data_IF_025640400088
#
_entry.id   IF_025640400088
#
_cell.length_a   1.000
_cell.length_b   1.000
_cell.length_c   1.000
_cell.angle_alpha   90.00
_cell.angle_beta   90.00
_cell.angle_gamma   90.00
#
_symmetry.space_group_name_H-M   'P 1'
#
loop_
_entity.id
_entity.type
_entity.pdbx_description
1 polymer ?
#
# COMPACT_ATOMS: atom_id res chain seq x y z
N UNK A 1 -81.46 16.35 -27.20
CA UNK A 1 -80.63 15.46 -27.55
C UNK A 1 -78.76 16.65 -27.52
N UNK A 2 -79.21 17.46 -27.84
CA UNK A 2 -77.38 18.39 -28.93
C UNK A 2 -77.11 19.03 -27.55
N UNK A 3 -77.91 19.52 -26.48
CA UNK A 3 -77.32 20.33 -25.52
C UNK A 3 -76.53 19.73 -24.11
N UNK A 4 -76.62 17.72 -24.29
CA UNK A 4 -76.22 16.91 -23.58
C UNK A 4 -74.17 17.05 -23.35
N UNK A 5 -74.23 16.76 -24.49
CA UNK A 5 -73.21 16.45 -25.54
C UNK A 5 -71.98 17.49 -25.39
N UNK A 6 -72.64 18.86 -25.77
CA UNK A 6 -71.55 20.06 -25.15
C UNK A 6 -71.42 20.35 -23.77
N UNK A 7 -72.40 20.25 -23.22
CA UNK A 7 -71.78 19.97 -21.53
C UNK A 7 -70.81 18.98 -21.02
N UNK A 8 -70.57 17.80 -21.84
CA UNK A 8 -69.85 16.83 -21.28
C UNK A 8 -68.52 17.25 -21.82
N UNK A 9 -68.46 17.57 -23.11
CA UNK A 9 -67.06 18.58 -23.46
C UNK A 9 -66.69 19.29 -22.93
N UNK A 10 -66.76 20.19 -22.83
CA UNK A 10 -66.39 21.52 -21.68
C UNK A 10 -65.99 20.87 -20.50
N UNK A 11 -66.70 20.53 -19.77
CA UNK A 11 -66.07 19.63 -18.03
C UNK A 11 -64.71 18.66 -18.64
N UNK A 12 -64.73 17.87 -19.67
CA UNK A 12 -63.55 16.97 -20.26
C UNK A 12 -62.72 17.82 -20.52
N UNK A 13 -62.73 19.19 -20.79
CA UNK A 13 -61.60 20.30 -21.33
C UNK A 13 -60.88 21.42 -20.21
N UNK A 14 -61.97 21.43 -19.12
CA UNK A 14 -61.86 22.08 -18.10
C UNK A 14 -60.65 21.36 -16.72
N UNK A 15 -61.05 19.59 -16.92
CA UNK A 15 -60.66 18.54 -16.14
C UNK A 15 -58.94 18.46 -16.79
N UNK A 16 -58.69 19.28 -17.86
CA UNK A 16 -57.83 18.79 -18.87
C UNK A 16 -56.90 19.64 -18.47
N UNK A 17 -56.81 21.08 -18.96
CA UNK A 17 -56.03 22.29 -18.36
C UNK A 17 -55.98 22.15 -16.85
N UNK A 18 -56.90 21.90 -15.87
CA UNK A 18 -56.80 21.52 -14.30
C UNK A 18 -55.57 20.36 -13.78
N UNK A 19 -55.71 19.70 -14.98
CA UNK A 19 -54.64 18.66 -14.50
C UNK A 19 -53.05 19.04 -15.00
N UNK A 20 -52.70 19.84 -16.16
CA UNK A 20 -51.72 20.37 -16.64
C UNK A 20 -51.06 21.28 -15.87
N UNK A 21 -52.01 22.13 -15.21
CA UNK A 21 -51.89 23.13 -14.15
C UNK A 21 -51.21 22.75 -12.97
N UNK A 22 -51.50 21.41 -12.70
CA UNK A 22 -51.26 20.67 -11.28
C UNK A 22 -49.49 19.73 -11.68
N UNK A 23 -49.74 19.65 -12.86
CA UNK A 23 -48.36 18.88 -13.32
C UNK A 23 -47.24 19.77 -13.64
N UNK A 24 -47.29 21.35 -13.41
CA UNK A 24 -46.74 22.53 -13.62
C UNK A 24 -46.12 22.62 -12.50
N UNK A 25 -47.13 22.78 -11.22
CA UNK A 25 -46.68 23.23 -10.09
C UNK A 25 -45.94 21.84 -9.32
N UNK A 26 -45.79 20.59 -9.76
CA UNK A 26 -44.82 19.51 -8.97
C UNK A 26 -43.49 20.05 -9.83
N UNK A 27 -42.61 20.64 -10.31
CA UNK A 27 -41.54 20.53 -11.23
C UNK A 27 -41.07 21.77 -9.69
N UNK A 28 -40.47 20.76 -8.52
CA UNK A 28 -39.94 21.23 -7.35
C UNK A 28 -38.43 22.19 -7.87
N UNK A 29 -38.95 23.31 -7.67
CA UNK A 29 -37.21 24.04 -7.54
C UNK A 29 -35.93 23.70 -6.90
N UNK A 30 -35.45 22.86 -7.46
CA UNK A 30 -34.43 22.45 -6.97
C UNK A 30 -33.32 23.62 -6.75
N UNK A 31 -33.34 24.91 -6.02
CA UNK A 31 -32.29 25.56 -5.34
C UNK A 31 -31.25 24.76 -4.94
N UNK A 32 -30.37 24.59 -6.28
CA UNK A 32 -29.12 24.64 -5.95
C UNK A 32 -28.22 25.61 -5.16
N UNK A 33 -28.35 25.35 -3.91
CA UNK A 33 -27.79 26.52 -3.13
C UNK A 33 -26.61 27.98 -3.62
N UNK A 34 -27.16 28.73 -4.79
CA UNK A 34 -26.03 29.19 -5.13
C UNK A 34 -25.99 30.51 -4.29
N UNK A 35 -24.19 30.03 -3.99
CA UNK A 35 -23.36 30.79 -3.23
C UNK A 35 -24.07 32.64 -3.65
N UNK A 36 -25.23 33.37 -2.55
CA UNK A 36 -25.46 34.40 -3.00
C UNK A 36 -24.08 35.21 -2.70
N UNK A 37 -22.95 35.24 -2.05
CA UNK A 37 -21.88 36.61 -1.76
C UNK A 37 -20.85 35.40 -2.34
N UNK A 38 -19.93 36.18 -2.97
CA UNK A 38 -17.92 35.71 -2.88
C UNK A 38 -17.91 34.99 -1.52
N UNK A 39 -18.32 35.88 -0.42
CA UNK A 39 -17.52 35.41 0.96
C UNK A 39 -18.35 33.75 1.53
N UNK A 40 -19.65 33.33 1.16
CA UNK A 40 -20.58 32.58 1.01
C UNK A 40 -19.79 31.45 0.95
N UNK A 41 -19.27 30.90 -0.07
CA UNK A 41 -18.32 30.19 -0.62
C UNK A 41 -17.18 29.18 -0.50
N UNK A 42 -16.91 30.32 0.86
CA UNK A 42 -14.96 29.72 1.13
C UNK A 42 -14.87 28.83 1.88
N UNK A 43 -14.22 27.98 1.40
CA UNK A 43 -14.75 26.24 2.32
C UNK A 43 -12.78 26.81 2.90
N UNK A 44 -12.36 26.90 4.12
CA UNK A 44 -11.43 26.67 4.72
C UNK A 44 -10.36 25.54 4.96
N UNK A 45 -9.66 25.49 3.86
CA UNK A 45 -8.87 23.92 4.31
C UNK A 45 -7.48 24.56 4.32
N UNK A 46 -7.35 24.10 5.90
CA UNK A 46 -5.99 24.52 6.48
C UNK A 46 -4.76 22.99 6.54
N UNK A 47 -4.01 22.82 5.88
CA UNK A 47 -2.80 21.94 6.26
C UNK A 47 -1.78 22.21 6.99
N UNK A 48 -1.42 20.86 7.68
CA UNK A 48 -0.56 21.03 8.46
C UNK A 48 0.53 20.05 8.11
N UNK A 49 1.73 20.69 8.03
CA UNK A 49 2.54 19.69 7.77
C UNK A 49 4.02 19.92 8.63
N UNK A 50 4.51 18.53 8.93
CA UNK A 50 6.15 18.82 9.46
C UNK A 50 7.23 18.55 8.48
N UNK A 51 7.54 19.96 8.33
CA UNK A 51 9.41 19.67 7.55
C UNK A 51 10.69 19.09 8.39
N UNK A 52 10.98 18.20 8.10
CA UNK A 52 12.50 17.53 8.99
C UNK A 52 13.51 18.16 8.04
N UNK A 53 14.15 19.22 8.42
CA UNK A 53 16.10 19.45 7.79
C UNK A 53 16.79 18.19 7.86
N UNK A 54 16.52 17.18 8.62
CA UNK A 54 17.61 16.26 8.47
C UNK A 54 16.74 14.70 8.36
N UNK A 55 17.84 13.53 7.70
CA UNK A 55 16.79 12.03 7.65
C UNK A 55 18.04 11.59 7.89
N UNK A 56 17.49 10.14 8.32
CA UNK A 56 18.86 9.55 8.58
C UNK A 56 19.17 8.84 7.10
N UNK A 57 20.79 8.67 7.09
CA UNK A 57 21.39 7.85 6.46
C UNK A 57 21.07 6.12 6.28
N UNK A 58 21.62 5.89 5.22
CA UNK A 58 20.95 4.33 4.90
C UNK A 58 22.34 3.56 5.06
N UNK A 59 23.01 2.55 5.62
CA UNK A 59 23.93 1.67 4.88
C UNK A 59 23.41 0.25 5.44
N UNK A 60 24.12 -0.63 4.52
CA UNK A 60 23.60 -2.12 4.18
C UNK A 60 25.37 -2.83 4.40
N UNK A 61 24.85 -3.44 5.20
CA UNK A 61 26.15 -4.38 5.00
C UNK A 61 27.12 -3.59 5.79
N UNK A 62 27.20 -2.35 6.31
CA UNK A 62 28.47 -1.46 6.34
C UNK A 62 29.12 -0.62 5.14
N UNK A 63 28.23 -0.44 4.12
CA UNK A 63 28.70 -0.71 2.71
C UNK A 63 27.87 0.94 2.26
N UNK A 64 26.30 0.83 1.40
CA UNK A 64 26.02 1.55 0.60
C UNK A 64 24.60 1.73 1.16
N UNK A 65 24.01 2.58 0.51
CA UNK A 65 22.37 2.23 0.78
C UNK A 65 21.31 1.15 0.00
N UNK A 66 22.50 0.92 -1.28
CA UNK A 66 21.65 -0.26 -2.22
C UNK A 66 22.56 -1.43 -1.97
N UNK A 67 22.13 -2.17 -1.85
CA UNK A 67 23.11 -3.74 -1.70
C UNK A 67 22.78 -4.76 -2.07
N UNK A 68 23.58 -5.61 -3.03
CA UNK A 68 23.12 -7.05 -3.21
C UNK A 68 23.38 -7.99 -2.03
N UNK A 69 22.38 -8.55 -1.74
CA UNK A 69 22.40 -10.11 -0.71
C UNK A 69 22.53 -11.25 -1.61
N UNK A 70 23.57 -11.67 -1.50
CA UNK A 70 23.42 -13.13 -2.65
C UNK A 70 23.26 -14.03 -1.34
N UNK A 71 22.48 -15.19 -1.79
CA UNK A 71 21.62 -16.36 -0.98
C UNK A 71 22.59 -17.37 -1.90
N UNK A 72 22.73 -18.72 -0.62
CA UNK A 72 23.83 -19.47 -1.23
C UNK A 72 22.88 -20.43 -2.13
N UNK A 73 23.83 -21.18 -3.16
CA UNK A 73 22.87 -22.22 -4.33
C UNK A 73 23.05 -23.12 -3.22
N UNK A 74 21.82 -23.52 -3.69
CA UNK A 74 21.16 -24.78 -3.15
C UNK A 74 20.64 -25.87 -3.68
N UNK A 75 20.04 -27.26 -3.45
CA UNK A 75 19.26 -28.25 -4.26
C UNK A 75 17.92 -27.95 -4.17
N UNK A 76 17.17 -27.79 -4.97
CA UNK A 76 15.83 -28.02 -5.11
C UNK A 76 15.06 -28.61 -3.97
N UNK A 77 15.73 -29.98 -3.67
CA UNK A 77 15.35 -31.27 -2.60
C UNK A 77 15.39 -30.44 -1.54
N UNK A 78 15.88 -28.95 -1.10
CA UNK A 78 15.14 -28.63 0.21
C UNK A 78 14.43 -27.67 0.24
N UNK A 79 13.38 -27.55 -0.74
CA UNK A 79 12.64 -26.55 -1.16
C UNK A 79 11.53 -27.30 -1.30
N UNK A 80 11.15 -28.82 -1.48
CA UNK A 80 10.20 -29.44 -1.83
C UNK A 80 8.41 -29.50 -1.39
N UNK A 81 8.90 -29.41 -0.04
CA UNK A 81 7.56 -29.18 0.96
C UNK A 81 7.30 -27.34 0.84
N UNK A 82 5.34 -27.80 0.50
CA UNK A 82 5.41 -26.07 1.08
C UNK A 82 5.78 -25.36 2.64
N UNK A 83 6.10 -23.96 2.14
CA UNK A 83 6.85 -23.48 3.49
C UNK A 83 7.72 -23.73 4.05
N UNK A 84 8.75 -24.71 3.40
CA UNK A 84 10.06 -24.77 3.36
C UNK A 84 10.53 -23.72 3.34
N UNK A 85 11.23 -23.51 4.47
CA UNK A 85 12.17 -22.17 4.31
C UNK A 85 14.10 -22.58 4.14
N UNK A 86 15.10 -22.26 3.64
CA UNK A 86 16.79 -22.57 3.52
C UNK A 86 17.18 -21.72 2.62
N UNK A 87 18.55 -21.64 3.21
CA UNK A 87 19.65 -20.63 2.15
C UNK A 87 19.45 -19.50 2.95
N UNK A 88 19.22 -19.58 4.70
CA UNK A 88 19.22 -17.89 5.50
C UNK A 88 20.63 -17.09 5.26
N UNK A 89 20.47 -16.24 4.71
CA UNK A 89 21.72 -15.38 4.90
C UNK A 89 21.13 -13.84 5.79
N UNK A 90 22.21 -13.63 6.37
CA UNK A 90 22.23 -12.24 7.29
C UNK A 90 22.52 -11.43 6.30
N UNK A 91 22.01 -10.66 7.01
CA UNK A 91 22.41 -9.04 6.51
C UNK A 91 22.00 -8.20 7.87
N UNK A 92 22.84 -6.64 7.77
CA UNK A 92 22.44 -6.08 8.62
C UNK A 92 21.92 -4.41 7.71
N UNK A 93 20.82 -3.48 8.39
CA UNK A 93 20.52 -2.35 8.04
C UNK A 93 20.97 -1.20 9.45
N UNK A 94 21.95 -0.20 9.11
CA UNK A 94 22.43 1.22 9.60
C UNK A 94 22.00 2.06 9.63
N UNK A 95 21.04 2.69 10.74
CA UNK A 95 20.72 4.22 10.38
C UNK A 95 21.65 5.09 11.02
N UNK A 96 22.20 5.85 10.47
CA UNK A 96 23.96 6.85 10.75
C UNK A 96 22.94 8.36 10.74
N UNK A 97 23.34 9.35 11.11
CA UNK A 97 23.65 10.86 11.49
C UNK A 97 21.74 11.15 10.96
N UNK A 98 20.84 10.35 12.09
CA UNK A 98 19.73 10.34 12.13
C UNK A 98 19.39 11.71 13.68
N UNK A 99 18.14 12.68 12.95
CA UNK A 99 17.55 13.50 14.14
C UNK A 99 17.64 12.41 15.79
N UNK A 100 18.26 13.22 16.36
CA UNK A 100 18.33 12.70 17.61
C UNK A 100 16.88 12.82 18.54
N UNK A 101 16.94 11.72 19.69
CA UNK A 101 15.73 11.61 20.40
C UNK A 101 14.07 11.17 19.50
N UNK A 102 14.63 10.60 18.27
CA UNK A 102 13.53 10.14 17.04
C UNK A 102 13.29 8.61 17.73
N UNK A 103 12.49 8.20 17.20
CA UNK A 103 11.93 7.06 16.89
C UNK A 103 11.82 6.73 15.01
N UNK A 104 12.60 6.01 14.70
CA UNK A 104 12.53 5.50 13.09
C UNK A 104 11.55 4.40 13.21
N UNK A 105 10.88 4.01 11.97
CA UNK A 105 10.42 3.03 12.06
C UNK A 105 11.24 2.61 10.77
N UNK A 106 11.57 1.27 10.40
CA UNK A 106 11.67 0.83 8.97
C UNK A 106 10.72 -0.29 8.75
N UNK A 107 10.38 -0.70 7.20
CA UNK A 107 9.34 -1.40 6.78
C UNK A 107 9.95 -1.65 5.71
N UNK A 108 9.96 -3.27 5.15
CA UNK A 108 10.46 -3.50 3.65
C UNK A 108 8.99 -3.49 2.51
N UNK A 109 9.23 -2.80 1.43
CA UNK A 109 8.51 -2.16 0.48
C UNK A 109 9.02 -2.62 -0.75
N UNK A 110 7.93 -3.80 -1.46
CA UNK A 110 8.01 -3.50 -3.44
C UNK A 110 7.04 -3.18 -4.17
N UNK A 111 7.25 -1.76 -4.75
CA UNK A 111 6.21 -0.93 -5.10
C UNK A 111 6.13 -1.70 -6.98
N UNK A 112 6.75 -2.74 -7.03
CA UNK A 112 6.93 -3.22 -8.60
C UNK A 112 5.99 -4.40 -8.70
N UNK A 113 5.32 -4.44 -7.82
CA UNK A 113 4.36 -5.92 -7.34
C UNK A 113 5.09 -7.35 -7.51
N UNK A 114 6.27 -7.38 -6.86
CA UNK A 114 6.75 -8.14 -6.52
C UNK A 114 6.61 -8.52 -5.23
N UNK A 115 5.65 -8.56 -4.57
CA UNK A 115 5.06 -8.88 -2.96
C UNK A 115 3.95 -9.94 -3.28
N UNK A 116 3.86 -11.07 -2.50
CA UNK A 116 2.70 -11.25 -1.97
C UNK A 116 1.89 -11.65 -1.32
N UNK A 117 0.50 -11.12 -0.98
CA UNK A 117 0.32 -10.41 0.17
C UNK A 117 -0.35 -11.43 0.88
N UNK A 118 -0.26 -12.84 0.37
CA UNK A 118 -0.79 -14.38 1.25
C UNK A 118 0.18 -14.31 2.21
N UNK A 119 1.12 -14.52 2.14
CA UNK A 119 2.47 -14.93 2.44
C UNK A 119 3.49 -13.98 2.71
N UNK A 120 3.06 -12.66 2.66
CA UNK A 120 4.30 -11.92 3.11
C UNK A 120 5.78 -11.38 2.71
N UNK A 121 6.18 -12.36 1.25
CA UNK A 121 7.44 -12.43 0.86
C UNK A 121 7.38 -11.62 -0.28
N UNK A 122 8.78 -11.51 -0.70
CA UNK A 122 8.95 -11.03 -2.19
C UNK A 122 8.68 -12.07 -3.15
N UNK A 123 8.17 -12.05 -4.21
CA UNK A 123 7.83 -13.13 -5.45
C UNK A 123 9.06 -13.01 -6.20
N UNK A 124 9.87 -13.76 -6.76
CA UNK A 124 10.73 -13.96 -7.19
C UNK A 124 10.67 -13.71 -9.12
N UNK A 125 11.52 -12.75 -9.65
CA UNK A 125 11.34 -12.81 -10.77
C UNK A 125 10.65 -13.50 -12.18
N UNK A 126 9.98 -13.53 -13.00
CA UNK A 126 9.33 -14.49 -13.90
C UNK A 126 10.15 -14.56 -15.35
N UNK A 127 10.68 -15.68 -15.78
CA UNK A 127 10.62 -15.69 -17.15
C UNK A 127 11.29 -16.82 -17.22
N UNK A 128 12.33 -17.31 -18.64
CA UNK A 128 13.26 -18.25 -18.89
C UNK A 128 14.57 -17.93 -18.16
N UNK A 129 14.63 -18.87 -17.52
CA UNK A 129 16.33 -19.20 -16.74
C UNK A 129 15.42 -18.81 -15.18
N UNK A 130 14.35 -18.62 -14.56
CA UNK A 130 14.02 -18.32 -13.46
C UNK A 130 13.61 -19.17 -12.36
N UNK A 131 13.58 -19.62 -10.86
CA UNK A 131 12.75 -20.86 -10.63
C UNK A 131 11.30 -20.61 -10.66
N UNK A 132 10.64 -21.27 -10.45
CA UNK A 132 9.23 -20.96 -9.94
C UNK A 132 8.73 -22.07 -9.14
N UNK A 133 8.15 -21.07 -8.02
CA UNK A 133 7.62 -21.36 -6.83
C UNK A 133 8.17 -21.75 -5.64
N UNK A 134 9.21 -20.02 -6.25
CA UNK A 134 10.04 -19.72 -4.77
C UNK A 134 10.43 -18.19 -4.52
N UNK A 135 10.36 -18.07 -3.11
CA UNK A 135 10.05 -16.61 -2.90
C UNK A 135 10.90 -16.48 -1.52
N UNK A 136 11.45 -15.04 -1.65
CA UNK A 136 12.22 -14.65 -0.74
C UNK A 136 11.76 -14.21 0.61
N UNK A 137 12.20 -14.95 1.24
CA UNK A 137 11.34 -14.19 3.20
C UNK A 137 12.13 -13.48 3.56
N UNK A 138 12.00 -12.59 4.29
CA UNK A 138 12.62 -11.49 5.16
C UNK A 138 12.30 -11.80 6.78
N UNK A 139 13.02 -11.76 7.51
CA UNK A 139 12.91 -11.56 9.32
C UNK A 139 13.97 -10.43 9.90
N UNK A 140 13.48 -10.77 10.89
CA UNK A 140 14.15 -10.11 12.08
C UNK A 140 15.45 -11.16 12.08
N UNK A 141 16.44 -10.87 13.48
CA UNK A 141 17.00 -11.22 14.08
C UNK A 141 17.00 -12.14 14.59
N UNK A 142 15.61 -12.03 15.18
CA UNK A 142 14.63 -12.66 16.45
C UNK A 142 13.62 -13.55 15.78
N UNK A 143 13.63 -14.10 14.77
CA UNK A 143 12.98 -14.82 13.65
C UNK A 143 11.36 -14.33 13.14
N UNK A 144 11.29 -13.46 13.59
CA UNK A 144 9.85 -12.77 13.41
C UNK A 144 9.56 -12.33 11.80
N UNK A 145 8.74 -12.68 11.05
CA UNK A 145 8.56 -12.34 10.16
C UNK A 145 8.80 -11.01 9.18
N UNK A 146 9.35 -10.14 8.55
CA UNK A 146 9.40 -8.67 7.84
C UNK A 146 8.26 -9.24 6.82
N UNK A 147 7.09 -8.86 6.82
CA UNK A 147 6.38 -9.03 5.36
C UNK A 147 6.24 -7.94 4.90
N UNK A 148 6.71 -7.69 3.28
CA UNK A 148 6.48 -6.82 2.84
C UNK A 148 4.81 -5.85 2.00
N UNK A 149 4.90 -4.99 2.04
CA UNK A 149 4.28 -4.12 1.91
C UNK A 149 2.92 -3.99 3.09
N UNK A 150 3.45 -4.40 4.18
CA UNK A 150 2.78 -4.50 5.33
C UNK A 150 2.97 -3.46 6.66
N UNK A 151 1.90 -2.30 6.49
CA UNK A 151 2.32 -1.34 7.57
C UNK A 151 2.49 -1.66 9.28
N UNK A 152 2.26 -3.04 9.42
CA UNK A 152 2.21 -3.73 10.97
C UNK A 152 3.68 -3.72 11.15
N UNK A 153 4.46 -4.73 9.91
CA UNK A 153 5.22 -5.11 9.82
C UNK A 153 7.03 -4.93 9.97
N UNK A 154 7.21 -3.92 10.90
CA UNK A 154 8.14 -2.96 11.30
C UNK A 154 9.50 -3.15 12.03
N UNK A 155 10.54 -2.69 12.11
CA UNK A 155 11.33 -2.52 12.92
C UNK A 155 11.84 -1.07 13.38
N UNK A 156 11.67 -0.76 14.58
CA UNK A 156 12.26 0.41 15.40
C UNK A 156 13.29 0.55 15.63
N UNK A 157 13.91 1.72 15.28
CA UNK A 157 15.30 2.57 15.65
C UNK A 157 15.12 3.66 16.40
N UNK A 158 15.34 3.25 17.79
CA UNK A 158 15.12 4.19 18.64
C UNK A 158 16.61 5.10 18.96
N UNK A 159 16.46 6.28 18.08
CA UNK A 159 17.31 7.20 18.41
C UNK A 159 17.81 7.47 19.85
N UNK A 160 19.41 7.91 19.98
CA UNK A 160 19.26 7.92 21.53
C UNK A 160 20.04 9.50 21.31
N UNK A 161 19.63 10.71 22.14
CA UNK A 161 20.20 12.22 22.27
C UNK A 161 21.62 11.72 21.82
N UNK A 162 22.80 11.03 21.86
CA UNK A 162 23.95 10.87 21.85
C UNK A 162 24.03 10.91 19.92
N UNK A 163 22.97 10.94 19.01
CA UNK A 163 23.07 10.61 17.67
C UNK A 163 23.90 9.61 17.22
N UNK A 164 24.02 8.61 18.56
CA UNK A 164 24.98 7.22 18.05
C UNK A 164 24.02 6.31 16.59
N UNK A 165 24.67 5.75 16.04
CA UNK A 165 24.95 4.97 14.80
C UNK A 165 24.22 3.35 15.24
N UNK A 166 22.33 3.35 14.68
CA UNK A 166 21.30 2.03 14.91
C UNK A 166 21.80 1.17 14.02
N UNK A 167 22.25 -0.16 14.58
CA UNK A 167 21.92 -1.20 13.64
C UNK A 167 21.10 -2.64 13.77
N UNK A 168 20.56 -2.81 13.30
CA UNK A 168 19.50 -3.82 12.92
C UNK A 168 20.00 -5.15 12.15
N UNK A 169 19.88 -6.39 12.57
CA UNK A 169 20.50 -7.64 10.86
C UNK A 169 18.79 -8.04 11.19
N UNK A 170 18.96 -8.54 10.14
CA UNK A 170 17.91 -9.22 9.13
C UNK A 170 18.52 -10.51 8.59
N UNK A 171 17.32 -11.49 7.86
CA UNK A 171 18.03 -12.89 7.35
C UNK A 171 16.79 -12.77 6.24
N UNK A 172 17.62 -13.09 5.27
CA UNK A 172 16.68 -13.19 4.30
C UNK A 172 16.79 -14.96 4.00
N UNK A 173 15.81 -15.53 3.41
CA UNK A 173 15.96 -17.09 3.19
C UNK A 173 15.05 -17.38 2.03
N UNK A 174 15.26 -18.38 1.20
CA UNK A 174 14.42 -18.63 0.25
C UNK A 174 13.01 -19.76 0.55
N UNK A 175 12.31 -19.47 0.50
CA UNK A 175 11.02 -19.95 0.91
C UNK A 175 9.85 -20.82 -0.47
N UNK A 176 9.95 -21.83 -0.30
CA UNK A 176 8.55 -22.78 -0.58
C UNK A 176 7.04 -22.02 -0.89
N UNK A 177 6.98 -21.26 -1.92
CA UNK A 177 5.30 -21.27 -1.96
C UNK A 177 4.63 -21.71 -1.95
N UNK A 178 4.37 -23.44 -2.30
CA UNK A 178 3.19 -24.22 -2.06
C UNK A 178 2.83 -24.53 -3.10
N UNK A 179 2.67 -23.53 -4.07
CA UNK A 179 1.93 -23.42 -5.81
C UNK A 179 2.16 -24.46 -6.56
N UNK A 180 2.99 -25.26 -5.92
CA UNK A 180 3.96 -26.39 -6.43
C UNK A 180 5.45 -26.68 -6.52
N UNK A 181 5.94 -27.63 -6.95
CA UNK A 181 7.34 -27.66 -6.62
C UNK A 181 7.85 -27.07 -6.91
N UNK A 182 9.39 -26.53 -6.23
CA UNK A 182 10.28 -25.47 -6.36
C UNK A 182 11.09 -25.94 -7.78
N UNK A 183 11.63 -25.39 -8.80
CA UNK A 183 12.42 -25.81 -10.02
C UNK A 183 14.03 -25.13 -9.94
N UNK A 184 14.35 -25.78 -10.48
CA UNK A 184 15.74 -25.14 -10.89
C UNK A 184 15.87 -23.89 -11.10
N UNK A 185 16.88 -23.10 -11.09
CA UNK A 185 16.67 -21.78 -11.93
C UNK A 185 17.14 -20.45 -10.89
N UNK A 186 17.12 -19.20 -11.40
CA UNK A 186 17.64 -17.99 -10.76
C UNK A 186 16.55 -17.21 -9.80
N UNK A 187 17.15 -17.03 -8.89
CA UNK A 187 16.31 -15.86 -8.00
C UNK A 187 16.50 -14.79 -7.84
N UNK A 188 15.53 -14.11 -8.46
CA UNK A 188 16.17 -12.34 -7.96
C UNK A 188 14.81 -11.74 -7.48
N UNK A 189 14.48 -10.65 -6.91
CA UNK A 189 13.88 -10.27 -6.13
C UNK A 189 14.60 -8.61 -5.37
N UNK A 190 13.43 -7.83 -5.36
CA UNK A 190 13.75 -6.64 -5.29
C UNK A 190 12.75 -5.98 -3.70
N UNK A 191 13.46 -5.63 -2.81
CA UNK A 191 12.92 -5.05 -1.61
C UNK A 191 13.36 -3.55 -1.60
N UNK A 192 12.75 -2.33 -1.22
CA UNK A 192 12.81 -1.21 -0.92
C UNK A 192 12.67 -0.87 0.42
N UNK A 193 13.41 0.00 1.25
CA UNK A 193 13.49 0.08 2.11
C UNK A 193 12.36 1.56 2.44
N UNK A 194 11.34 1.95 3.34
CA UNK A 194 10.69 2.69 3.85
C UNK A 194 11.33 3.13 5.24
N UNK A 195 11.49 4.51 5.54
CA UNK A 195 11.49 4.91 6.59
C UNK A 195 10.57 6.15 7.31
N UNK A 196 9.58 5.28 8.51
CA UNK A 196 8.86 6.83 9.09
C UNK A 196 9.66 7.00 10.11
N UNK A 197 9.50 8.58 10.52
CA UNK A 197 9.85 9.39 11.80
C UNK A 197 8.68 9.92 12.51
N UNK A 198 9.17 8.96 13.67
CA UNK A 198 7.71 9.53 14.67
C UNK A 198 8.20 10.64 15.90
#
# INVERSE_FOLDING_TARGET
MLTAIMSCRLIHTLYQTALALLLVCYTGYCFADKCINAGDCKINVSFTGTYMEETCGVSINNASSSEMITLPTLSTTVLQKAGAEAGSQQFSVTLTHCPIDKTVVLRFVNDGGLADINTGNLINEAGAGYSENVQVRLRKSDGTQMSINNETSTQEYIIPATGDDITHYYIAAYYASGNGNVTAGEVGTLANIDLIYK
#
